data_IF_029676387122
#
_entry.id   IF_029676387122
#
_cell.length_a   1.000
_cell.length_b   1.000
_cell.length_c   1.000
_cell.angle_alpha   90.00
_cell.angle_beta   90.00
_cell.angle_gamma   90.00
#
_symmetry.space_group_name_H-M   'P 1'
#
loop_
_entity.id
_entity.type
_entity.pdbx_description
1 polymer ?
#
# COMPACT_ATOMS: atom_id res chain seq x y z
N UNK A 1 1.09 -25.32 2.47
CA UNK A 1 2.16 -24.52 2.34
C UNK A 1 1.83 -22.97 2.56
N UNK A 2 1.76 -22.10 4.00
CA UNK A 2 1.07 -20.93 4.44
C UNK A 2 1.90 -19.87 4.06
N UNK A 3 1.46 -19.26 3.24
CA UNK A 3 1.76 -17.85 2.68
C UNK A 3 1.76 -16.83 3.48
N UNK A 4 1.48 -16.72 4.64
CA UNK A 4 1.68 -15.22 5.58
C UNK A 4 2.31 -14.34 4.95
N UNK A 5 2.96 -14.03 3.84
CA UNK A 5 3.24 -12.42 3.28
C UNK A 5 2.69 -11.06 3.65
N UNK A 6 2.25 -11.27 5.13
CA UNK A 6 1.71 -9.39 5.29
C UNK A 6 2.83 -8.66 5.40
N UNK A 7 3.69 -8.07 4.34
CA UNK A 7 5.06 -7.58 4.34
C UNK A 7 4.86 -6.25 4.74
N UNK A 8 4.07 -5.35 4.76
CA UNK A 8 3.21 -4.40 5.23
C UNK A 8 2.12 -4.57 6.12
N UNK A 9 2.38 -3.86 7.06
CA UNK A 9 1.27 -3.63 8.38
C UNK A 9 0.26 -2.94 8.08
N UNK A 10 -1.07 -3.43 8.98
CA UNK A 10 -2.18 -2.26 8.09
C UNK A 10 -2.24 -0.98 8.91
N UNK A 11 -1.17 -1.21 9.95
CA UNK A 11 -1.11 0.14 10.31
C UNK A 11 0.11 1.36 9.17
N UNK A 12 0.83 0.57 8.60
CA UNK A 12 1.53 1.26 7.85
C UNK A 12 0.96 1.17 6.77
N UNK A 13 0.27 0.96 5.98
CA UNK A 13 -0.85 1.48 4.73
C UNK A 13 -1.81 2.57 5.40
N UNK A 14 -2.06 2.49 6.53
CA UNK A 14 -3.31 3.59 7.14
C UNK A 14 -2.53 4.69 6.94
N UNK A 15 -1.25 4.83 7.74
CA UNK A 15 -0.36 5.83 7.66
C UNK A 15 -0.17 6.82 6.50
N UNK A 16 0.31 5.52 5.40
CA UNK A 16 0.75 6.27 3.82
C UNK A 16 -0.79 7.01 3.18
N UNK A 17 -1.95 6.15 3.47
CA UNK A 17 -3.25 6.81 3.49
C UNK A 17 -3.44 8.19 3.87
N UNK A 18 -3.23 8.35 5.26
CA UNK A 18 -3.49 9.42 5.95
C UNK A 18 -2.77 10.51 5.19
N UNK A 19 -1.50 10.04 4.99
CA UNK A 19 -0.69 11.27 4.59
C UNK A 19 -0.71 11.57 3.17
N UNK A 20 -1.78 10.97 2.06
CA UNK A 20 -2.42 11.61 0.94
C UNK A 20 -3.50 12.01 1.12
N UNK A 21 -4.16 11.83 2.18
CA UNK A 21 -5.61 12.60 3.11
C UNK A 21 -5.34 13.71 3.34
N UNK A 22 -4.04 14.23 3.41
CA UNK A 22 -4.16 15.65 4.06
C UNK A 22 -3.18 16.45 2.93
N UNK A 23 -3.72 15.82 1.55
CA UNK A 23 -3.13 17.02 0.71
C UNK A 23 -2.10 16.21 0.17
N UNK A 24 -0.98 15.44 0.25
CA UNK A 24 0.40 15.48 -0.57
C UNK A 24 -0.02 14.29 -0.95
N UNK A 25 1.22 14.37 -2.60
CA UNK A 25 0.80 13.52 -3.69
C UNK A 25 1.30 12.06 -3.24
N UNK A 26 0.76 11.26 -3.90
CA UNK A 26 0.85 10.15 -4.03
C UNK A 26 2.42 9.58 -4.37
N UNK A 27 3.37 10.53 -5.15
CA UNK A 27 4.18 10.75 -4.96
C UNK A 27 5.36 10.65 -4.19
N UNK A 28 5.21 11.58 -3.38
CA UNK A 28 5.47 12.38 -2.40
C UNK A 28 5.49 11.28 -1.37
N UNK A 29 4.54 10.97 -1.18
CA UNK A 29 4.40 9.79 -0.04
C UNK A 29 4.95 8.51 -0.11
N UNK A 30 5.03 8.07 -1.40
CA UNK A 30 5.95 6.74 -1.80
C UNK A 30 7.02 6.65 -1.65
N UNK A 31 7.98 8.46 -1.99
CA UNK A 31 9.09 8.40 -1.98
C UNK A 31 9.68 8.21 -0.25
N UNK A 32 9.10 9.12 0.24
CA UNK A 32 8.69 9.49 1.80
C UNK A 32 9.14 8.13 2.26
N UNK A 33 8.07 7.32 2.32
CA UNK A 33 7.79 5.65 2.67
C UNK A 33 8.87 4.94 2.39
N UNK A 34 9.06 5.33 1.28
CA UNK A 34 10.21 4.31 0.04
C UNK A 34 9.65 2.81 -0.39
N UNK A 35 8.39 3.51 -0.58
CA UNK A 35 7.59 2.31 -0.97
C UNK A 35 7.39 2.98 -2.75
N UNK A 36 6.60 2.08 -3.28
CA UNK A 36 5.99 1.88 -4.91
C UNK A 36 4.89 2.81 -4.96
N UNK A 37 4.91 4.02 -5.92
CA UNK A 37 3.82 4.52 -6.42
C UNK A 37 2.46 4.00 -6.53
N UNK A 38 3.19 2.85 -6.96
CA UNK A 38 1.67 1.61 -8.07
C UNK A 38 1.57 0.78 -6.40
N UNK A 39 2.07 0.27 -5.57
CA UNK A 39 1.66 -0.20 -4.25
C UNK A 39 0.61 1.21 -3.59
N UNK A 40 1.36 2.16 -3.52
CA UNK A 40 0.44 3.17 -2.51
C UNK A 40 -0.92 3.46 -3.60
N UNK A 41 -0.77 3.46 -4.23
CA UNK A 41 -2.22 3.16 -5.51
C UNK A 41 -3.21 2.48 -5.49
N UNK A 42 -2.76 1.14 -5.61
CA UNK A 42 -3.34 0.10 -5.13
C UNK A 42 -4.20 -0.41 -3.68
N UNK A 43 -3.22 0.21 -2.91
CA UNK A 43 -3.79 0.45 -1.49
C UNK A 43 -5.29 1.54 -1.48
N UNK A 44 -4.82 2.79 -2.22
CA UNK A 44 -5.93 4.05 -2.66
C UNK A 44 -6.94 2.89 -2.70
N UNK A 45 -6.85 2.57 -4.37
CA UNK A 45 -7.90 1.65 -5.21
C UNK A 45 -8.71 0.43 -4.28
N UNK A 46 -7.64 -0.12 -3.69
CA UNK A 46 -8.15 -1.50 -2.71
C UNK A 46 -8.90 -0.93 -1.52
N UNK A 47 -8.67 0.46 -0.80
CA UNK A 47 -9.09 0.99 0.10
C UNK A 47 -10.96 1.83 0.05
N UNK A 48 -10.98 1.98 -1.49
CA UNK A 48 -11.86 2.14 -2.25
C UNK A 48 -13.13 0.94 -2.78
N UNK A 49 -12.06 -0.10 -3.09
CA UNK A 49 -12.64 -1.52 -3.24
C UNK A 49 -12.50 -2.79 -2.01
N UNK A 50 -12.19 -2.84 -0.99
CA UNK A 50 -11.74 -3.86 -0.02
C UNK A 50 -13.32 -3.12 1.12
N UNK A 51 -14.12 -3.70 0.06
CA UNK A 51 -14.87 -4.79 0.77
C UNK A 51 -14.59 -5.89 -0.06
N UNK A 52 -13.62 -6.09 -0.25
CA UNK A 52 -12.81 -7.59 -1.35
C UNK A 52 -11.44 -7.54 -1.31
N UNK A 53 -10.62 -8.29 -0.48
CA UNK A 53 -9.06 -8.24 -0.11
C UNK A 53 -8.36 -9.06 -0.84
N UNK A 54 -8.37 -8.91 -2.51
CA UNK A 54 -7.41 -9.51 -3.03
C UNK A 54 -6.05 -8.71 -3.52
N UNK A 55 -5.31 -8.01 -2.41
CA UNK A 55 -4.17 -7.20 -2.50
C UNK A 55 -2.82 -7.87 -2.10
N UNK A 56 -2.57 -9.42 -2.59
CA UNK A 56 -1.87 -10.29 -1.47
C UNK A 56 -0.79 -10.74 -2.72
N UNK A 57 -0.60 -9.64 -3.85
CA UNK A 57 0.33 -10.73 -5.30
C UNK A 57 1.27 -9.45 -5.27
N UNK A 58 1.59 -8.01 -4.78
CA UNK A 58 2.35 -7.07 -5.18
C UNK A 58 3.15 -7.61 -4.08
N UNK A 59 4.21 -8.18 -3.87
CA UNK A 59 5.80 -8.45 -3.47
C UNK A 59 6.50 -9.75 -3.53
N UNK A 60 6.55 -9.81 -5.05
CA UNK A 60 7.49 -11.00 -5.25
C UNK A 60 8.75 -10.36 -5.73
N UNK A 61 8.68 -8.95 -5.93
CA UNK A 61 9.68 -8.52 -7.19
C UNK A 61 10.08 -7.07 -6.97
N UNK A 62 11.25 -7.27 -5.56
CA UNK A 62 12.29 -6.14 -5.19
C UNK A 62 13.32 -6.96 -4.83
N UNK A 63 14.13 -7.52 -5.26
CA UNK A 63 15.23 -8.06 -5.70
C UNK A 63 16.03 -9.16 -4.30
#
# INVERSE_FOLDING_TARGET
MNKNGKRYSDEFKADAMSLVKEGRSISSVAKDLGISYQSLRNWLNASRQKQDPEASRILELEA
#
